data_IF_544185507691
#
_entry.id   IF_544185507691
#
_cell.length_a   1.000
_cell.length_b   1.000
_cell.length_c   1.000
_cell.angle_alpha   90.00
_cell.angle_beta   90.00
_cell.angle_gamma   90.00
#
_symmetry.space_group_name_H-M   'P 1'
#
loop_
_entity.id
_entity.type
_entity.pdbx_description
1 polymer ?
#
# COMPACT_ATOMS: atom_id res chain seq x y z
N UNK A 1 14.39 1.73 -12.84
CA UNK A 1 14.35 1.24 -11.34
C UNK A 1 12.75 0.91 -10.81
N UNK A 2 12.25 -0.15 -10.65
CA UNK A 2 11.07 -0.15 -10.20
C UNK A 2 10.14 0.22 -9.04
N UNK A 3 9.97 1.06 -8.96
CA UNK A 3 9.18 1.21 -7.39
C UNK A 3 7.73 1.31 -7.16
N UNK A 4 7.43 0.72 -6.11
CA UNK A 4 6.20 0.58 -5.42
C UNK A 4 6.07 1.82 -4.22
N UNK A 5 4.75 2.52 -4.78
CA UNK A 5 4.90 3.92 -3.98
C UNK A 5 3.75 3.21 -2.90
N UNK A 6 4.39 3.71 -1.60
CA UNK A 6 3.75 3.02 -0.40
C UNK A 6 2.97 4.32 0.28
N UNK A 7 2.08 3.99 0.97
CA UNK A 7 1.44 5.01 1.96
C UNK A 7 0.63 4.63 3.12
N UNK A 8 0.79 4.86 4.42
CA UNK A 8 0.13 4.40 5.50
C UNK A 8 -1.33 5.59 5.49
N UNK A 9 -2.40 4.87 5.76
CA UNK A 9 -3.62 5.15 5.75
C UNK A 9 -4.12 4.78 6.97
N UNK A 10 -4.55 5.65 8.05
CA UNK A 10 -5.33 5.17 9.18
C UNK A 10 -7.03 5.50 9.07
N UNK A 11 -7.44 4.54 9.05
CA UNK A 11 -8.82 4.14 9.03
C UNK A 11 -9.69 4.22 10.13
N UNK A 12 -11.18 4.13 10.39
CA UNK A 12 -12.06 3.88 11.48
C UNK A 12 -11.60 2.46 11.79
N UNK A 13 -11.21 1.33 11.13
CA UNK A 13 -10.90 0.12 11.29
C UNK A 13 -9.66 -0.15 11.85
N UNK A 14 -8.87 0.96 11.64
CA UNK A 14 -7.36 0.41 12.43
C UNK A 14 -6.33 1.36 10.87
N UNK A 15 -4.97 1.08 11.20
CA UNK A 15 -3.92 1.56 10.32
C UNK A 15 -3.72 0.72 8.56
N UNK A 16 -4.08 1.39 7.86
CA UNK A 16 -3.73 0.48 6.27
C UNK A 16 -2.31 0.44 5.84
N UNK A 17 -1.54 -0.07 5.37
CA UNK A 17 -0.88 0.38 3.72
C UNK A 17 -1.60 0.47 2.79
N UNK A 18 -1.35 1.08 1.83
CA UNK A 18 -1.89 0.96 0.61
C UNK A 18 -0.28 1.11 -0.61
N UNK A 19 -0.24 0.19 -0.82
CA UNK A 19 1.23 -0.16 -2.31
C UNK A 19 0.35 -0.06 -3.70
N UNK A 20 0.91 1.50 -4.06
CA UNK A 20 0.44 0.82 -5.82
C UNK A 20 1.77 1.02 -6.68
N UNK A 21 2.21 -0.04 -7.82
CA UNK A 21 2.97 -0.61 -8.90
C UNK A 21 2.29 -0.53 -9.87
N UNK A 22 3.28 0.69 -10.52
CA UNK A 22 2.69 0.43 -12.41
C UNK A 22 1.50 1.45 -12.43
N UNK A 23 0.71 2.54 -11.26
CA UNK A 23 -0.51 2.64 -11.64
C UNK A 23 -1.78 1.64 -10.87
N UNK A 24 -0.78 0.47 -10.47
CA UNK A 24 -2.07 -0.42 -9.67
C UNK A 24 -1.99 -0.49 -8.57
N UNK A 25 -3.15 -0.50 -7.71
CA UNK A 25 -3.16 -0.92 -6.40
C UNK A 25 -2.54 -2.67 -6.63
N UNK A 26 -1.09 -3.00 -5.58
CA UNK A 26 -0.75 -3.88 -5.23
C UNK A 26 -0.77 -4.32 -4.06
N UNK A 27 -1.17 -3.35 -2.71
CA UNK A 27 -1.01 -3.73 -1.41
C UNK A 27 -2.15 -2.82 -0.85
N UNK A 28 -3.11 -3.77 -0.22
CA UNK A 28 -4.02 -3.11 0.66
C UNK A 28 -3.86 -4.10 1.68
N UNK A 29 -3.20 -4.22 3.05
CA UNK A 29 -3.25 -4.52 4.57
C UNK A 29 -2.99 -4.00 5.24
N UNK A 30 -3.29 -4.28 6.45
CA UNK A 30 -3.12 -3.68 7.70
C UNK A 30 -1.62 -3.54 8.23
N UNK A 31 -1.28 -2.68 8.73
CA UNK A 31 0.51 -1.68 9.34
C UNK A 31 0.65 -3.02 10.59
N UNK A 32 -0.27 -3.55 11.14
CA UNK A 32 0.00 -4.56 12.57
C UNK A 32 -0.03 -5.87 12.14
N UNK A 33 0.41 -6.39 11.55
CA UNK A 33 1.03 -8.04 11.21
C UNK A 33 2.87 -8.32 11.29
N UNK A 34 2.64 -9.02 12.07
CA UNK A 34 4.46 -9.53 12.24
C UNK A 34 4.99 -10.10 11.26
N UNK A 35 4.31 -10.16 10.46
CA UNK A 35 5.06 -10.87 9.12
C UNK A 35 5.36 -9.76 7.67
N UNK A 36 4.93 -8.70 8.67
CA UNK A 36 5.07 -7.76 7.07
C UNK A 36 6.30 -7.46 6.37
N UNK A 37 7.01 -7.66 7.32
CA UNK A 37 8.94 -7.94 6.66
C UNK A 37 8.97 -8.94 5.59
N UNK A 38 8.44 -9.95 5.60
CA UNK A 38 8.40 -11.09 4.90
C UNK A 38 7.73 -11.30 3.43
N UNK A 39 6.40 -10.44 3.97
CA UNK A 39 5.06 -9.97 2.54
C UNK A 39 6.43 -8.91 1.41
N UNK A 40 6.44 -7.93 2.24
CA UNK A 40 7.53 -6.86 1.68
C UNK A 40 8.55 -7.58 0.64
N UNK A 41 9.29 -8.19 1.46
CA UNK A 41 10.39 -8.47 0.93
C UNK A 41 9.78 -9.67 -0.32
N UNK A 42 8.51 -10.35 -0.34
CA UNK A 42 8.22 -11.12 -1.72
C UNK A 42 8.23 -10.29 -2.59
N UNK A 43 7.25 -9.14 -2.07
CA UNK A 43 6.61 -8.37 -3.08
C UNK A 43 8.05 -7.86 -3.62
N UNK A 44 9.09 -7.37 -2.70
CA UNK A 44 10.55 -6.28 -3.33
C UNK A 44 10.86 -7.51 -4.54
N UNK A 45 11.05 -8.64 -4.31
CA UNK A 45 12.08 -9.41 -4.70
C UNK A 45 10.88 -10.15 -6.39
N UNK A 46 9.63 -10.29 -6.05
CA UNK A 46 8.59 -10.76 -7.50
C UNK A 46 8.99 -9.85 -8.36
N UNK A 47 8.85 -8.47 -8.30
CA UNK A 47 7.62 -7.03 -8.71
C UNK A 47 9.54 -6.77 -9.29
N UNK A 48 11.10 -6.85 -8.68
CA UNK A 48 12.36 -6.33 -8.49
C UNK A 48 12.25 -4.94 -8.26
N UNK A 49 11.20 -4.45 -6.87
CA UNK A 49 10.65 -2.88 -6.91
C UNK A 49 11.47 -2.60 -5.58
N UNK A 50 11.64 -1.34 -5.15
CA UNK A 50 11.72 -0.96 -3.94
C UNK A 50 10.67 -0.56 -3.28
N UNK A 51 10.32 -0.12 -2.14
CA UNK A 51 9.60 0.41 -1.53
C UNK A 51 9.40 2.09 -0.95
N UNK A 52 8.93 2.95 -1.98
CA UNK A 52 9.30 4.92 -2.10
C UNK A 52 7.85 5.13 -1.32
N UNK A 53 8.56 5.76 -0.31
CA UNK A 53 6.75 6.32 0.54
C UNK A 53 6.54 7.80 -0.15
N UNK A 54 5.43 7.67 -1.27
CA UNK A 54 5.01 8.39 -2.19
C UNK A 54 3.63 8.55 -2.38
N UNK A 55 3.03 9.53 -2.88
CA UNK A 55 1.78 9.83 -2.89
C UNK A 55 1.56 9.24 -4.55
N UNK A 56 0.39 8.64 -4.83
CA UNK A 56 -0.23 8.65 -6.34
C UNK A 56 -1.88 8.40 -6.54
N UNK A 57 -2.17 8.80 -7.86
CA UNK A 57 -3.30 8.88 -8.01
C UNK A 57 -3.99 7.46 -7.63
N UNK A 58 -3.82 6.93 -7.87
CA UNK A 58 -4.18 5.53 -7.44
C UNK A 58 -4.14 5.37 -5.99
N UNK A 59 -3.07 5.39 -4.96
CA UNK A 59 -3.37 5.88 -3.91
C UNK A 59 -4.12 6.36 -2.71
N UNK A 60 -4.54 8.02 -3.71
CA UNK A 60 -5.29 8.61 -2.90
C UNK A 60 -6.97 8.09 -3.37
N UNK A 61 -7.32 7.39 -4.73
CA UNK A 61 -8.68 7.12 -5.41
C UNK A 61 -9.31 6.59 -4.33
N UNK A 62 -7.66 4.91 -4.11
CA UNK A 62 -8.35 4.21 -3.03
C UNK A 62 -8.84 5.00 -1.86
N UNK A 63 -7.87 5.72 -1.08
CA UNK A 63 -8.31 6.11 0.05
C UNK A 63 -9.92 6.84 0.18
N UNK A 64 -10.13 7.36 -1.08
CA UNK A 64 -11.57 7.92 -0.93
C UNK A 64 -12.30 7.23 -0.97
N UNK A 65 -12.33 6.09 -1.58
CA UNK A 65 -13.04 4.72 -1.73
C UNK A 65 -12.90 3.91 -0.30
N UNK A 66 -12.09 3.83 -0.29
CA UNK A 66 -11.81 3.32 1.10
C UNK A 66 -13.20 4.42 2.69
N UNK A 67 -12.41 5.54 2.37
CA UNK A 67 -13.44 6.24 3.31
C UNK A 67 -15.16 6.56 2.79
N UNK A 68 -15.31 6.06 1.16
CA UNK A 68 -16.76 6.06 1.43
C UNK A 68 -17.54 4.59 1.58
N UNK A 69 -16.64 3.96 1.74
CA UNK A 69 -16.93 2.31 2.59
C UNK A 69 -16.86 2.29 4.03
N UNK A 70 -16.64 3.28 4.28
CA UNK A 70 -16.15 3.11 6.10
C UNK A 70 -17.55 4.15 6.44
N UNK A 71 -17.66 5.12 5.53
CA UNK A 71 -18.62 6.22 6.17
C UNK A 71 -19.94 5.12 6.19
#
# INVERSE_FOLDING_TARGET
>A
MNQINIQHYKTKIGKLILGSFDDKLCILDFEYRKMRKTVDSRIKKNLKAEFVEQDDKVLKETRKQLDEYFD
#
